data_IF_041700727156
#
_entry.id   IF_041700727156
#
_cell.length_a   1.000
_cell.length_b   1.000
_cell.length_c   1.000
_cell.angle_alpha   90.00
_cell.angle_beta   90.00
_cell.angle_gamma   90.00
#
_symmetry.space_group_name_H-M   'P 1'
#
loop_
_entity.id
_entity.type
_entity.pdbx_description
1 polymer ?
#
# COMPACT_ATOMS: atom_id res chain seq x y z
N UNK A 1 2.62 8.66 -13.81
CA UNK A 1 2.61 8.72 -12.06
C UNK A 1 1.34 8.25 -11.74
N UNK A 2 0.26 8.69 -11.81
CA UNK A 2 -0.99 7.93 -11.47
C UNK A 2 -1.12 6.44 -11.59
N UNK A 3 -0.88 6.01 -13.01
CA UNK A 3 -0.62 4.52 -13.48
C UNK A 3 -0.09 3.56 -12.79
N UNK A 4 1.29 4.26 -12.38
CA UNK A 4 2.12 3.27 -11.54
C UNK A 4 2.05 3.17 -10.56
N UNK A 5 1.00 4.28 -9.65
CA UNK A 5 0.16 4.37 -8.46
C UNK A 5 -0.81 2.76 -8.21
N UNK A 6 -1.54 3.22 -9.30
CA UNK A 6 -2.81 2.30 -9.21
C UNK A 6 -2.14 0.74 -9.76
N UNK A 7 -1.24 0.13 -10.19
CA UNK A 7 -0.53 -0.73 -10.23
C UNK A 7 0.14 -1.03 -9.04
N UNK A 8 0.54 -0.06 -8.66
CA UNK A 8 1.12 -0.31 -7.23
C UNK A 8 0.17 -0.80 -5.85
N UNK A 9 -0.61 -0.15 -6.23
CA UNK A 9 -2.18 -0.61 -5.08
C UNK A 9 -2.53 -2.37 -5.18
N UNK A 10 -2.61 -1.91 -6.68
CA UNK A 10 -3.55 -3.78 -7.39
C UNK A 10 -2.55 -4.61 -7.03
N UNK A 11 -0.64 -4.25 -7.01
CA UNK A 11 -0.11 -5.25 -6.34
C UNK A 11 -0.13 -5.83 -4.95
N UNK A 12 0.27 -4.60 -4.59
CA UNK A 12 -0.18 -4.60 -2.82
C UNK A 12 -1.28 -5.55 -2.53
N UNK A 13 -2.86 -4.69 -2.98
CA UNK A 13 -3.87 -5.57 -2.65
C UNK A 13 -3.36 -7.04 -2.66
N UNK A 14 -2.76 -7.86 -3.95
CA UNK A 14 -2.46 -9.14 -4.07
C UNK A 14 -1.73 -9.77 -3.39
N UNK A 15 -0.75 -9.04 -2.04
CA UNK A 15 0.03 -9.78 -2.13
C UNK A 15 -0.15 -9.65 -0.54
N UNK A 16 -0.96 -8.18 0.29
CA UNK A 16 -1.56 -7.87 1.09
C UNK A 16 -2.42 -9.04 1.86
N UNK A 17 -2.36 -9.70 2.29
CA UNK A 17 -3.35 -10.65 3.58
C UNK A 17 -4.09 -10.00 4.18
N UNK A 18 -5.22 -9.14 3.44
CA UNK A 18 -6.67 -9.24 3.97
C UNK A 18 -7.12 -11.28 3.76
N UNK A 19 -6.38 -11.93 3.66
CA UNK A 19 -6.30 -12.99 3.75
C UNK A 19 -6.73 -13.58 5.18
N UNK A 20 -6.32 -12.79 6.03
CA UNK A 20 -6.96 -13.40 7.62
C UNK A 20 -8.29 -13.98 7.79
N UNK A 21 -8.90 -12.60 6.72
CA UNK A 21 -10.81 -13.15 6.77
C UNK A 21 -11.00 -14.05 5.66
N UNK A 22 -10.23 -14.33 4.60
CA UNK A 22 -10.93 -15.31 3.56
C UNK A 22 -11.33 -14.86 2.56
N UNK A 23 -11.97 -13.60 3.16
CA UNK A 23 -13.45 -12.73 2.32
C UNK A 23 -13.05 -11.86 1.59
N UNK A 24 -12.47 -11.79 0.14
CA UNK A 24 -12.12 -10.91 -0.54
C UNK A 24 -13.23 -9.90 -1.80
N UNK A 25 -14.19 -10.79 -1.63
CA UNK A 25 -15.21 -11.05 -2.50
C UNK A 25 -16.59 -10.59 -1.70
N UNK A 26 -17.26 -9.51 -2.00
CA UNK A 26 -19.09 -9.50 -1.63
C UNK A 26 -19.27 -9.54 -2.65
N UNK A 27 -20.39 -10.84 -2.38
CA UNK A 27 -21.64 -11.46 -3.84
C UNK A 27 -22.52 -9.68 -4.15
N UNK A 28 -22.37 -9.25 -5.30
CA UNK A 28 -23.16 -8.05 -6.19
C UNK A 28 -22.56 -7.18 -6.16
N UNK A 29 -20.91 -7.28 -5.40
CA UNK A 29 -19.76 -5.73 -5.55
C UNK A 29 -18.77 -5.74 -6.60
N UNK A 30 -18.67 -4.84 -6.96
CA UNK A 30 -17.81 -4.41 -8.18
C UNK A 30 -16.84 -3.76 -7.85
N UNK A 31 -15.66 -3.85 -6.69
CA UNK A 31 -14.75 -3.31 -6.45
C UNK A 31 -14.15 -1.77 -7.39
N UNK A 32 -13.83 -3.16 -8.31
CA UNK A 32 -13.39 -1.80 -9.73
C UNK A 32 -13.94 -0.52 -10.01
N UNK A 33 -15.41 -1.14 -10.17
CA UNK A 33 -16.25 -0.38 -10.45
C UNK A 33 -16.69 1.16 -9.24
N UNK A 34 -17.00 0.49 -8.04
CA UNK A 34 -16.86 1.52 -6.80
C UNK A 34 -15.73 2.46 -6.83
N UNK A 35 -14.57 1.80 -7.23
CA UNK A 35 -13.37 2.65 -6.97
C UNK A 35 -13.25 3.66 -8.27
N UNK A 36 -13.74 3.22 -8.99
CA UNK A 36 -13.62 4.22 -9.93
C UNK A 36 -14.82 5.35 -10.02
N UNK A 37 -16.02 5.12 -9.46
CA UNK A 37 -17.03 5.52 -8.70
C UNK A 37 -16.34 6.69 -7.59
N UNK A 38 -15.65 6.54 -6.97
CA UNK A 38 -14.88 6.79 -5.51
C UNK A 38 -13.85 8.13 -5.75
N UNK A 39 -13.52 8.02 -7.62
CA UNK A 39 -12.87 8.69 -8.06
C UNK A 39 -13.11 9.53 -8.54
N UNK A 40 -14.13 9.43 -9.10
CA UNK A 40 -14.94 10.64 -9.80
C UNK A 40 -15.56 11.49 -9.12
N UNK A 41 -16.32 10.93 -7.49
CA UNK A 41 -16.67 11.80 -6.55
C UNK A 41 -15.95 12.88 -6.03
N UNK A 42 -14.41 12.41 -5.84
CA UNK A 42 -12.74 13.10 -5.42
C UNK A 42 -13.33 13.92 -6.19
N UNK A 43 -13.05 13.91 -7.45
CA UNK A 43 -12.79 14.59 -8.76
C UNK A 43 -13.89 15.72 -8.83
N UNK A 44 -15.00 15.60 -9.16
CA UNK A 44 -16.26 16.06 -8.82
C UNK A 44 -16.26 17.37 -7.21
N UNK A 45 -15.81 16.81 -6.44
CA UNK A 45 -15.95 17.99 -5.17
C UNK A 45 -14.17 18.84 -5.06
N UNK A 46 -13.88 18.52 -6.23
CA UNK A 46 -12.81 19.32 -6.60
C UNK A 46 -11.22 19.08 -6.28
N UNK A 47 -11.29 17.94 -6.16
CA UNK A 47 -10.10 17.37 -6.00
C UNK A 47 -8.81 17.23 -6.95
N UNK A 48 -7.89 17.57 -7.00
CA UNK A 48 -6.41 18.05 -8.09
C UNK A 48 -6.25 16.45 -8.24
N UNK A 49 -5.92 16.29 -9.44
CA UNK A 49 -5.44 14.59 -9.92
C UNK A 49 -3.93 14.55 -8.97
N UNK A 50 -3.31 15.43 -8.29
CA UNK A 50 -2.28 15.06 -7.36
C UNK A 50 -2.54 15.22 -5.96
N UNK A 51 -3.67 15.71 -5.53
CA UNK A 51 -3.90 15.43 -4.14
C UNK A 51 -4.55 13.96 -4.08
N UNK A 52 -5.41 13.40 -5.23
CA UNK A 52 -5.96 11.63 -5.45
C UNK A 52 -4.86 10.62 -5.63
N UNK A 53 -3.70 11.39 -5.95
CA UNK A 53 -2.61 10.66 -6.38
C UNK A 53 -1.46 10.24 -4.93
N UNK A 54 -1.58 11.51 -4.09
CA UNK A 54 -0.99 11.54 -2.91
C UNK A 54 -1.83 10.60 -1.91
N UNK A 55 -3.15 10.76 -2.02
CA UNK A 55 -4.20 9.86 -1.00
C UNK A 55 -3.88 8.19 -1.66
N UNK A 56 -3.76 8.14 -2.71
CA UNK A 56 -3.46 6.68 -3.37
C UNK A 56 -1.91 6.17 -2.99
N UNK A 57 -1.33 6.87 -2.79
CA UNK A 57 0.35 6.58 -2.38
C UNK A 57 -0.02 6.20 -0.94
N UNK A 58 -0.48 7.08 0.00
CA UNK A 58 -0.91 6.53 1.12
C UNK A 58 -1.24 5.06 1.57
N UNK A 59 -1.89 4.90 0.40
CA UNK A 59 -3.03 3.22 0.60
C UNK A 59 -2.12 2.55 0.25
N UNK A 60 -1.61 2.83 -1.19
CA UNK A 60 -0.47 1.84 -1.18
C UNK A 60 0.27 1.81 -0.19
N UNK A 61 1.05 2.28 0.27
CA UNK A 61 2.24 2.17 1.27
C UNK A 61 1.68 1.60 2.25
N UNK A 62 0.46 1.80 2.88
CA UNK A 62 -0.19 0.88 4.23
C UNK A 62 -0.65 -0.88 3.67
N UNK A 63 -0.83 -0.84 2.66
CA UNK A 63 -1.20 -1.98 1.73
C UNK A 63 0.25 -2.73 1.99
N UNK A 64 1.35 -1.95 1.32
CA UNK A 64 2.74 -2.71 1.56
C UNK A 64 3.05 -3.03 2.88
N UNK A 65 2.82 -1.57 4.18
CA UNK A 65 3.28 -1.64 5.77
C UNK A 65 3.03 -3.49 5.35
N UNK A 66 1.20 -3.71 5.51
CA UNK A 66 0.52 -4.80 5.99
C UNK A 66 1.28 -6.50 5.46
N UNK A 67 2.49 -6.33 4.37
CA UNK A 67 3.32 -7.29 3.53
C UNK A 67 4.39 -7.23 4.61
N UNK A 68 4.80 -6.35 5.23
CA UNK A 68 6.22 -6.84 5.58
C UNK A 68 6.47 -8.29 6.86
N UNK A 69 7.08 -8.96 6.31
CA UNK A 69 7.68 -9.46 7.32
C UNK A 69 8.93 -9.76 7.91
N UNK A 70 9.55 -10.10 9.19
CA UNK A 70 10.10 -10.00 9.96
C UNK A 70 10.99 -11.69 10.31
N UNK A 71 12.12 -11.22 10.56
CA UNK A 71 12.79 -12.42 10.85
C UNK A 71 13.63 -12.14 12.40
N UNK A 72 13.93 -13.24 12.74
CA UNK A 72 15.63 -13.25 13.89
C UNK A 72 16.82 -13.49 13.44
N UNK A 73 17.89 -12.99 13.77
CA UNK A 73 19.52 -13.16 13.75
C UNK A 73 19.94 -14.37 14.72
N UNK A 74 20.85 -14.02 15.06
CA UNK A 74 21.42 -14.95 15.67
C UNK A 74 21.46 -14.51 17.11
N UNK A 75 21.44 -13.19 17.17
CA UNK A 75 21.44 -12.67 18.36
C UNK A 75 19.84 -11.88 19.00
N UNK A 76 19.14 -13.03 18.28
CA UNK A 76 17.48 -12.43 18.89
C UNK A 76 17.38 -11.12 18.35
N UNK A 77 17.76 -10.64 17.01
CA UNK A 77 17.44 -9.46 16.68
C UNK A 77 16.42 -9.11 15.67
N UNK A 78 15.02 -8.70 15.88
CA UNK A 78 14.37 -8.75 14.70
C UNK A 78 15.03 -7.58 13.83
N UNK A 79 14.34 -8.22 12.11
CA UNK A 79 15.02 -7.37 11.09
C UNK A 79 13.31 -7.53 9.66
N UNK A 80 13.81 -6.77 8.76
CA UNK A 80 13.06 -7.04 7.91
C UNK A 80 13.88 -8.20 6.63
N UNK A 81 12.55 -8.71 6.43
CA UNK A 81 12.96 -10.20 5.91
C UNK A 81 13.00 -10.09 4.21
N UNK A 82 11.91 -9.34 3.73
CA UNK A 82 12.17 -8.43 2.57
C UNK A 82 12.15 -7.29 2.33
N UNK A 83 13.75 -6.66 1.89
CA UNK A 83 13.67 -5.40 1.94
C UNK A 83 13.07 -4.34 0.93
N UNK A 84 12.81 -5.55 -0.14
CA UNK A 84 11.77 -4.53 -1.48
C UNK A 84 10.97 -3.48 -1.11
N UNK A 85 10.11 -4.17 0.17
CA UNK A 85 9.07 -4.08 0.31
C UNK A 85 8.77 -2.28 0.63
N UNK A 86 10.35 -2.27 1.62
CA UNK A 86 10.86 -0.79 2.51
C UNK A 86 10.92 -0.09 1.40
N UNK A 87 12.18 -0.85 0.37
CA UNK A 87 11.80 0.47 -0.75
C UNK A 87 11.07 1.17 -1.05
N UNK A 88 9.92 0.08 -1.72
CA UNK A 88 8.60 0.53 -2.53
C UNK A 88 7.91 1.50 -1.80
N UNK A 89 7.58 1.32 -0.10
CA UNK A 89 7.06 1.91 0.66
C UNK A 89 7.83 3.37 0.82
N UNK A 90 9.11 3.52 0.98
CA UNK A 90 10.12 4.37 1.07
C UNK A 90 9.56 5.60 0.25
N UNK A 91 10.09 4.96 -1.07
CA UNK A 91 9.53 5.47 -2.59
C UNK A 91 8.05 6.12 -2.49
N UNK A 92 7.16 5.72 -1.90
CA UNK A 92 5.78 5.47 -1.95
C UNK A 92 5.50 7.06 -1.03
N UNK A 93 5.78 7.08 -0.18
CA UNK A 93 5.63 8.39 0.67
C UNK A 93 6.68 9.27 1.07
N UNK A 94 8.20 9.23 -0.07
CA UNK A 94 9.04 10.34 -0.58
C UNK A 94 9.61 10.32 1.04
N UNK A 95 9.85 9.19 1.57
CA UNK A 95 10.74 9.20 3.07
C UNK A 95 11.90 8.62 3.26
N UNK A 96 13.18 8.59 4.51
CA UNK A 96 14.37 8.55 4.32
C UNK A 96 14.19 7.03 4.41
N UNK A 97 14.69 5.80 3.61
CA UNK A 97 14.81 4.49 4.43
C UNK A 97 15.18 4.08 5.63
N UNK A 98 16.02 4.45 6.14
CA UNK A 98 16.79 4.52 7.37
C UNK A 98 16.14 4.73 8.43
N UNK A 99 15.14 5.81 8.36
CA UNK A 99 14.16 6.25 9.21
C UNK A 99 13.25 5.19 8.92
N UNK A 100 12.55 4.93 8.02
CA UNK A 100 11.79 3.63 8.23
C UNK A 100 11.89 2.62 8.46
N UNK A 101 12.81 1.97 8.23
CA UNK A 101 13.65 0.67 8.75
C UNK A 101 13.63 0.29 10.10
N UNK A 102 14.31 1.77 10.41
CA UNK A 102 14.24 1.90 12.68
C UNK A 102 12.88 2.19 12.99
N UNK A 103 11.62 2.32 12.53
CA UNK A 103 10.46 2.46 12.74
C UNK A 103 9.95 1.25 13.00
N UNK A 104 9.88 0.55 12.13
CA UNK A 104 9.24 -1.05 11.62
C UNK A 104 10.03 -2.00 12.17
N UNK A 105 11.49 -1.76 12.71
CA UNK A 105 11.65 -2.70 13.43
C UNK A 105 11.89 -2.82 15.06
#
# INVERSE_FOLDING_TARGET
MLDHIYSSILRAYRVADLAQSKCFTVNGTDDAKNFSETIQALTALGASKDQIGSLLSVISAILWLGNVTFDEDQQEQSYVADQNTIYLVSELLQVGIIGLTNFVV
#
